data_IF_334524696216
#
_entry.id   IF_334524696216
#
_cell.length_a   1.000
_cell.length_b   1.000
_cell.length_c   1.000
_cell.angle_alpha   90.00
_cell.angle_beta   90.00
_cell.angle_gamma   90.00
#
_symmetry.space_group_name_H-M   'P 1'
#
loop_
_entity.id
_entity.type
_entity.pdbx_description
1 polymer ?
#
# COMPACT_ATOMS: atom_id res chain seq x y z
N UNK A 1 -3.78 16.69 18.85
CA UNK A 1 -2.00 17.14 18.13
C UNK A 1 -1.35 17.26 19.44
N UNK A 2 -0.56 16.04 20.06
CA UNK A 2 0.40 16.29 21.64
C UNK A 2 1.40 16.79 20.27
N UNK A 3 2.24 17.35 21.29
CA UNK A 3 4.09 16.89 21.14
C UNK A 3 4.52 15.74 20.80
N UNK A 4 3.91 14.03 21.59
CA UNK A 4 4.77 12.92 21.16
C UNK A 4 3.77 13.03 19.57
N UNK A 5 2.94 12.82 18.96
CA UNK A 5 2.93 12.73 17.87
C UNK A 5 3.27 13.67 16.67
N UNK A 6 3.66 15.17 17.29
CA UNK A 6 4.50 16.22 15.87
C UNK A 6 5.81 15.58 16.12
N UNK A 7 6.44 14.34 17.60
CA UNK A 7 7.72 13.88 17.16
C UNK A 7 7.68 13.20 16.54
N UNK A 8 6.50 11.55 16.37
CA UNK A 8 6.12 10.95 15.10
C UNK A 8 6.73 11.54 13.73
N UNK A 9 5.57 12.16 13.64
CA UNK A 9 5.75 12.98 12.05
C UNK A 9 7.04 13.42 12.00
N UNK A 10 7.70 14.00 13.00
CA UNK A 10 9.30 14.99 12.22
C UNK A 10 10.16 13.45 12.15
N UNK A 11 10.25 12.20 12.84
CA UNK A 11 11.03 11.39 12.77
C UNK A 11 10.44 10.52 11.30
N UNK A 12 9.45 10.40 11.17
CA UNK A 12 9.14 9.77 9.52
C UNK A 12 9.10 10.90 8.34
N UNK A 13 9.58 11.69 8.80
CA UNK A 13 9.91 12.74 7.39
C UNK A 13 10.83 12.48 6.71
N UNK A 14 12.06 12.14 7.12
CA UNK A 14 13.41 11.04 6.25
C UNK A 14 12.97 10.12 5.46
N UNK A 15 11.77 9.25 6.06
CA UNK A 15 11.39 8.03 5.48
C UNK A 15 10.58 8.33 4.07
N UNK A 16 9.53 9.38 4.88
CA UNK A 16 8.68 9.89 3.35
C UNK A 16 9.32 11.01 2.38
N UNK A 17 10.34 11.28 2.87
CA UNK A 17 10.86 11.62 1.68
C UNK A 17 11.74 10.82 0.96
N UNK A 18 12.34 10.02 1.39
CA UNK A 18 13.30 8.46 0.58
C UNK A 18 12.03 8.36 -0.19
N UNK A 19 10.95 8.08 0.40
CA UNK A 19 9.63 7.37 -0.33
C UNK A 19 9.34 8.23 -1.53
N UNK A 20 9.22 9.16 -1.87
CA UNK A 20 9.03 10.54 -2.74
C UNK A 20 9.66 10.29 -3.60
N UNK A 21 11.59 9.61 -3.33
CA UNK A 21 12.40 10.31 -3.88
C UNK A 21 12.84 9.46 -4.47
N UNK A 22 12.17 7.68 -4.55
CA UNK A 22 12.00 7.02 -5.27
C UNK A 22 11.95 7.33 -6.38
N UNK A 23 13.10 6.47 -7.60
CA UNK A 23 13.25 6.75 -8.85
C UNK A 23 11.69 6.23 -9.46
N UNK A 24 10.90 5.40 -8.75
CA UNK A 24 9.45 4.62 -9.40
C UNK A 24 8.85 5.35 -9.16
N UNK A 25 8.63 6.16 -8.61
CA UNK A 25 7.34 7.44 -8.42
C UNK A 25 7.63 8.34 -9.23
N UNK A 26 8.80 9.04 -9.08
CA UNK A 26 9.73 9.83 -10.64
C UNK A 26 9.27 8.99 -11.58
N UNK A 27 9.58 8.06 -11.96
CA UNK A 27 9.20 7.16 -13.27
C UNK A 27 8.14 7.19 -13.55
N UNK A 28 7.09 6.88 -12.86
CA UNK A 28 5.37 6.82 -13.20
C UNK A 28 4.59 7.90 -12.99
N UNK A 29 5.13 9.21 -12.92
CA UNK A 29 4.72 10.18 -12.53
C UNK A 29 5.14 11.13 -13.68
N UNK A 30 6.65 10.82 -14.09
CA UNK A 30 6.56 11.84 -15.14
C UNK A 30 5.90 11.90 -16.36
N UNK A 31 5.88 13.23 -16.41
CA UNK A 31 5.09 13.67 -17.85
C UNK A 31 5.47 13.00 -19.32
N UNK A 32 6.32 12.24 -19.29
CA UNK A 32 7.09 11.81 -20.94
C UNK A 32 7.04 10.47 -20.41
N UNK A 33 6.17 9.59 -19.19
CA UNK A 33 6.59 8.28 -19.18
C UNK A 33 5.52 7.47 -20.15
N UNK A 34 6.18 6.51 -20.94
CA UNK A 34 5.61 5.69 -22.23
C UNK A 34 4.34 5.07 -21.77
N UNK A 35 3.12 5.36 -22.28
CA UNK A 35 1.91 4.85 -22.12
C UNK A 35 1.57 3.12 -21.91
N UNK A 36 2.56 2.76 -22.79
CA UNK A 36 2.61 0.62 -22.60
C UNK A 36 3.33 0.34 -21.12
N UNK A 37 4.45 1.22 -21.09
CA UNK A 37 5.21 0.99 -19.49
C UNK A 37 4.04 1.30 -18.55
N UNK A 38 3.43 2.58 -18.75
CA UNK A 38 2.47 2.81 -17.32
C UNK A 38 1.58 1.90 -16.84
N UNK A 39 0.78 1.23 -18.15
CA UNK A 39 -0.01 0.56 -18.56
C UNK A 39 0.50 -1.03 -17.96
N UNK A 40 1.28 -1.87 -17.87
CA UNK A 40 2.14 -2.54 -17.66
C UNK A 40 2.20 -2.56 -16.16
N UNK A 41 3.03 -1.35 -15.80
CA UNK A 41 2.88 -0.92 -14.35
C UNK A 41 1.75 -1.38 -13.45
N UNK A 42 0.70 -0.68 -13.94
CA UNK A 42 -0.70 -0.83 -13.19
C UNK A 42 -0.86 -2.13 -13.31
N UNK A 43 -1.14 -3.50 -14.19
CA UNK A 43 -1.36 -4.32 -14.43
C UNK A 43 -0.62 -5.08 -13.61
N UNK A 44 0.86 -4.95 -13.09
CA UNK A 44 1.71 -5.76 -12.36
C UNK A 44 1.58 -5.01 -10.70
N UNK A 45 1.19 -4.39 -10.50
CA UNK A 45 0.51 -3.27 -9.28
C UNK A 45 -0.87 -3.88 -8.33
N UNK A 46 -1.45 -4.51 -9.67
CA UNK A 46 -2.69 -5.18 -8.99
C UNK A 46 -2.77 -6.30 -8.93
N UNK A 47 -2.00 -7.13 -10.19
CA UNK A 47 -1.40 -8.48 -9.71
C UNK A 47 -0.82 -8.82 -8.55
N UNK A 48 0.36 -8.19 -8.20
CA UNK A 48 0.87 -8.18 -7.21
C UNK A 48 0.35 -7.84 -6.29
N UNK A 49 -0.42 -6.54 -6.34
CA UNK A 49 -0.67 -5.91 -4.84
C UNK A 49 -2.25 -7.30 -4.64
N UNK A 50 -2.19 -7.90 -5.24
CA UNK A 50 -3.01 -9.73 -4.42
C UNK A 50 -2.36 -9.95 -3.26
N UNK A 51 -1.21 -10.16 -3.21
CA UNK A 51 -0.57 -10.59 -2.47
C UNK A 51 -0.01 -9.90 -1.28
N UNK A 52 0.15 -8.09 -1.07
CA UNK A 52 -0.18 -7.68 -0.31
C UNK A 52 -1.71 -7.74 0.63
N UNK A 53 -2.89 -7.52 -0.46
CA UNK A 53 -3.80 -7.21 0.43
C UNK A 53 -5.25 -8.20 1.08
N UNK A 54 -4.33 -9.77 0.20
CA UNK A 54 -5.02 -10.93 0.54
C UNK A 54 -4.92 -11.17 2.19
N UNK A 55 -3.95 -10.66 2.79
CA UNK A 55 -3.74 -11.32 4.64
C UNK A 55 -4.14 -9.83 5.14
N UNK A 56 -4.27 -8.89 4.83
CA UNK A 56 -4.24 -7.79 5.23
C UNK A 56 -5.29 -7.82 6.94
N UNK A 57 -6.63 -8.57 6.65
CA UNK A 57 -7.60 -8.19 7.27
C UNK A 57 -7.27 -9.18 8.41
N UNK A 58 -6.34 -10.77 8.05
CA UNK A 58 -6.12 -11.21 9.15
C UNK A 58 -4.81 -10.37 10.06
N UNK A 59 -3.67 -9.80 9.30
CA UNK A 59 -3.27 -8.63 9.82
C UNK A 59 -3.73 -8.43 11.42
N UNK A 60 -4.06 -7.11 10.74
CA UNK A 60 -4.85 -6.38 11.09
C UNK A 60 -5.60 -6.78 12.78
N UNK A 61 -6.32 -7.69 12.38
CA UNK A 61 -7.03 -8.28 13.56
C UNK A 61 -6.28 -9.26 14.46
N UNK A 62 -5.02 -10.01 13.60
CA UNK A 62 -4.13 -10.19 15.21
C UNK A 62 -3.32 -9.40 15.68
N UNK A 63 -3.15 -8.22 14.99
CA UNK A 63 -2.29 -7.33 16.22
C UNK A 63 -3.11 -6.88 17.02
N UNK A 64 -4.42 -6.24 16.65
CA UNK A 64 -5.63 -6.38 17.69
C UNK A 64 -5.78 -6.97 18.72
N UNK A 65 -5.66 -8.39 18.60
CA UNK A 65 -5.88 -9.57 19.69
C UNK A 65 -4.80 -9.47 20.55
N UNK A 66 -3.78 -8.92 19.71
CA UNK A 66 -2.51 -8.95 20.91
C UNK A 66 -2.14 -7.88 21.70
N UNK A 67 -2.69 -6.83 20.99
CA UNK A 67 -2.88 -5.78 22.08
C UNK A 67 -3.70 -5.65 22.89
N UNK A 68 -5.00 -6.51 22.66
CA UNK A 68 -5.88 -6.28 23.73
C UNK A 68 -5.23 -7.38 24.67
N UNK A 69 -4.51 -8.57 24.75
CA UNK A 69 -3.46 -9.13 25.54
C UNK A 69 -2.22 -8.75 26.48
N UNK A 70 -2.18 -7.32 25.67
CA UNK A 70 -1.12 -6.40 26.18
C UNK A 70 -1.65 -5.67 27.27
N UNK A 71 -2.94 -5.14 27.28
CA UNK A 71 -4.26 -4.42 27.70
C UNK A 71 -4.23 -2.91 27.40
N UNK A 72 -3.88 -3.03 25.89
CA UNK A 72 -4.24 -2.01 25.21
C UNK A 72 -5.81 -2.41 23.90
N UNK A 73 -6.56 -2.21 25.13
CA UNK A 73 -8.25 -2.89 24.70
C UNK A 73 -8.63 -2.02 23.72
N UNK A 74 -8.37 -0.50 23.92
CA UNK A 74 -9.57 0.20 23.17
C UNK A 74 -8.57 0.32 21.66
N UNK A 75 -7.33 0.45 21.27
CA UNK A 75 -6.31 0.42 20.25
C UNK A 75 -6.53 -1.24 19.89
N UNK A 76 -7.09 -2.26 20.75
CA UNK A 76 -6.90 -3.87 19.95
C UNK A 76 -8.76 -3.90 19.51
N UNK A 77 -9.56 -2.58 19.97
CA UNK A 77 -10.89 -3.05 19.62
C UNK A 77 -10.87 -1.92 18.03
N UNK A 78 -10.29 -1.13 18.22
CA UNK A 78 -9.88 -0.18 17.25
C UNK A 78 -9.85 -1.07 15.88
N UNK A 79 -8.31 -1.70 15.74
CA UNK A 79 -7.53 -2.78 14.98
C UNK A 79 -8.49 -3.57 14.37
N UNK A 80 -9.49 -4.08 15.23
CA UNK A 80 -10.19 -5.71 14.71
C UNK A 80 -11.29 -4.95 13.96
N UNK A 81 -11.77 -3.73 14.62
CA UNK A 81 -13.10 -2.57 13.90
C UNK A 81 -12.72 -2.65 12.44
N UNK A 82 -11.45 -1.90 12.33
CA UNK A 82 -10.77 -1.53 11.35
C UNK A 82 -10.26 -3.06 10.31
N UNK A 83 -9.50 -3.75 10.43
CA UNK A 83 -10.32 -5.15 10.00
C UNK A 83 -10.83 -5.35 9.04
N UNK A 84 -12.15 -5.32 9.46
CA UNK A 84 -13.30 -5.78 9.00
C UNK A 84 -13.91 -5.06 7.54
N UNK A 85 -12.99 -3.41 7.77
CA UNK A 85 -13.24 -2.93 6.51
C UNK A 85 -12.57 -3.50 5.58
N UNK A 86 -11.30 -3.94 5.91
CA UNK A 86 -10.09 -4.36 4.61
C UNK A 86 -11.02 -5.83 4.09
N UNK A 87 -11.51 -6.26 4.02
CA UNK A 87 -11.75 -7.41 4.42
C UNK A 87 -12.88 -7.76 2.32
N UNK A 88 -11.89 -8.27 1.50
CA UNK A 88 -12.45 -8.35 -0.07
C UNK A 88 -11.39 -7.26 -1.02
N UNK A 89 -10.78 -6.49 -0.25
CA UNK A 89 -9.93 -5.46 -1.04
C UNK A 89 -8.90 -6.23 -2.03
N UNK A 90 -8.24 -7.48 -1.70
CA UNK A 90 -7.84 -8.29 -2.48
C UNK A 90 -8.97 -8.78 -3.90
N UNK A 91 -10.33 -8.84 -3.67
CA UNK A 91 -10.85 -9.47 -5.20
C UNK A 91 -11.18 -8.13 -5.89
N UNK A 92 -11.20 -7.19 -5.44
CA UNK A 92 -11.17 -6.06 -6.33
C UNK A 92 -9.32 -5.57 -6.92
N UNK A 93 -8.55 -5.83 -6.51
CA UNK A 93 -7.01 -6.04 -7.18
C UNK A 93 -7.18 -7.35 -8.35
N UNK A 94 -7.51 -8.57 -7.96
CA UNK A 94 -8.07 -9.35 -8.81
C UNK A 94 -8.95 -9.43 -10.02
N UNK A 95 -9.57 -8.53 -9.24
CA UNK A 95 -10.68 -7.36 -10.80
C UNK A 95 -10.36 -6.92 -11.92
N UNK A 96 -9.29 -5.81 -11.13
CA UNK A 96 -8.88 -4.67 -11.66
C UNK A 96 -7.69 -5.30 -12.38
N UNK A 97 -7.22 -6.02 -11.93
CA UNK A 97 -5.94 -7.12 -13.00
C UNK A 97 -6.67 -7.75 -14.04
N UNK A 98 -8.05 -8.14 -14.32
CA UNK A 98 -8.66 -8.84 -14.73
C UNK A 98 -9.20 -7.78 -16.60
N UNK A 99 -9.36 -6.78 -15.68
CA UNK A 99 -9.93 -5.98 -16.82
C UNK A 99 -8.78 -4.94 -17.11
N UNK A 100 -7.74 -4.52 -16.18
CA UNK A 100 -6.48 -4.24 -17.15
C UNK A 100 -5.75 -5.14 -18.04
N UNK A 101 -5.90 -6.09 -18.04
CA UNK A 101 -5.21 -7.19 -19.09
C UNK A 101 -6.02 -6.82 -20.16
N UNK A 102 -7.39 -7.18 -20.48
CA UNK A 102 -8.89 -7.49 -21.10
C UNK A 102 -8.25 -5.84 -21.97
N UNK A 103 -8.37 -4.61 -21.44
CA UNK A 103 -7.59 -3.10 -21.83
C UNK A 103 -7.01 -3.68 -22.64
N UNK A 104 -5.26 -3.99 -22.49
CA UNK A 104 -4.19 -4.25 -22.92
C UNK A 104 -4.74 -5.16 -24.08
N UNK A 105 -4.75 -6.20 -24.02
CA UNK A 105 -4.80 -7.39 -25.08
C UNK A 105 -6.06 -6.63 -26.15
N UNK A 106 -6.80 -5.76 -26.31
CA UNK A 106 -7.60 -5.10 -26.69
C UNK A 106 -6.77 -4.50 -27.69
N UNK A 107 -5.97 -3.60 -27.07
CA UNK A 107 -4.92 -2.60 -27.64
C UNK A 107 -3.73 -2.95 -27.93
N UNK A 108 -2.82 -3.43 -27.77
CA UNK A 108 -1.67 -3.95 -27.57
C UNK A 108 -0.98 -5.55 -27.92
N UNK A 109 -0.31 -5.70 -28.17
CA UNK A 109 0.76 -6.92 -28.33
C UNK A 109 2.36 -6.77 -27.54
N UNK A 110 2.37 -8.05 -27.15
CA UNK A 110 1.68 -9.08 -27.45
C UNK A 110 0.95 -9.15 -25.85
N UNK A 111 -0.10 -10.33 -26.11
CA UNK A 111 -1.62 -10.64 -25.43
C UNK A 111 -0.90 -10.97 -24.05
N UNK A 112 -1.31 -10.80 -22.58
CA UNK A 112 -1.28 -11.35 -21.68
C UNK A 112 -2.42 -11.78 -20.88
N UNK A 113 -1.47 -12.82 -20.11
CA UNK A 113 -2.76 -14.21 -19.45
C UNK A 113 -3.03 -13.41 -18.15
N UNK A 114 -4.19 -12.97 -17.86
CA UNK A 114 -4.41 -12.12 -16.51
C UNK A 114 -4.20 -13.62 -15.32
N UNK A 115 -4.82 -15.02 -15.69
CA UNK A 115 -4.55 -16.11 -14.41
C UNK A 115 -3.30 -16.01 -14.30
N UNK A 116 -2.57 -16.02 -15.43
CA UNK A 116 -1.04 -16.45 -15.41
C UNK A 116 -0.52 -15.25 -14.57
N UNK A 117 -0.36 -13.88 -14.20
CA UNK A 117 -0.13 -13.27 -14.09
C UNK A 117 -0.64 -13.24 -12.21
N UNK A 118 -2.05 -13.70 -11.69
CA UNK A 118 -2.61 -13.42 -10.54
C UNK A 118 -1.53 -14.87 -10.19
N UNK A 119 -1.61 -16.03 -10.95
CA UNK A 119 -0.43 -16.97 -9.99
C UNK A 119 0.84 -17.35 -10.30
N UNK A 120 1.37 -16.07 -10.30
CA UNK A 120 2.59 -15.90 -10.46
C UNK A 120 3.36 -15.55 -9.04
N UNK A 121 4.41 -16.08 -8.61
CA UNK A 121 5.18 -16.25 -7.23
C UNK A 121 5.10 -14.39 -7.02
N UNK A 122 5.02 -14.57 -5.50
CA UNK A 122 5.35 -13.28 -4.55
C UNK A 122 6.49 -12.70 -5.14
N UNK A 123 6.35 -11.31 -5.34
CA UNK A 123 7.56 -10.27 -5.76
C UNK A 123 8.65 -10.53 -4.16
N UNK A 124 9.96 -9.80 -4.34
CA UNK A 124 10.63 -9.87 -2.85
C UNK A 124 9.78 -8.81 -2.20
N UNK A 125 10.06 -7.81 -2.98
CA UNK A 125 8.66 -6.37 -2.30
C UNK A 125 7.43 -7.27 -1.07
N UNK A 126 6.61 -7.69 -1.77
CA UNK A 126 5.40 -8.41 -1.50
C UNK A 126 5.51 -9.20 -0.55
N UNK A 127 6.89 -10.41 -0.29
CA UNK A 127 7.78 -11.01 0.40
C UNK A 127 7.91 -10.47 1.65
N UNK A 128 8.79 -9.32 1.20
CA UNK A 128 9.36 -8.31 2.30
C UNK A 128 8.26 -7.72 3.53
N UNK A 129 7.12 -7.20 2.70
CA UNK A 129 5.83 -6.27 3.07
C UNK A 129 5.34 -7.56 3.93
N UNK A 130 5.04 -9.03 3.69
CA UNK A 130 4.10 -9.57 4.25
C UNK A 130 4.81 -10.40 5.78
N UNK A 131 6.44 -10.06 5.44
CA UNK A 131 7.64 -10.71 6.59
C UNK A 131 7.59 -9.25 7.74
N UNK A 132 7.23 -8.20 7.08
CA UNK A 132 7.36 -6.80 8.19
C UNK A 132 6.08 -6.86 9.26
N UNK A 133 4.72 -7.12 8.61
CA UNK A 133 3.55 -7.54 9.57
C UNK A 133 3.46 -8.57 9.98
N UNK A 134 4.05 -9.91 10.07
CA UNK A 134 3.86 -11.10 10.86
C UNK A 134 5.30 -10.81 11.90
N UNK A 135 6.39 -10.46 11.36
CA UNK A 135 7.79 -9.77 12.69
C UNK A 135 7.07 -8.74 13.69
N UNK A 136 5.92 -7.62 13.43
CA UNK A 136 5.36 -6.92 14.40
C UNK A 136 4.10 -7.48 15.06
N UNK A 137 3.27 -8.17 14.70
CA UNK A 137 2.64 -8.70 15.59
C UNK A 137 2.93 -10.31 16.08
N UNK A 138 3.80 -10.54 15.79
CA UNK A 138 4.85 -11.81 16.84
C UNK A 138 5.67 -11.20 17.40
N UNK A 139 6.35 -9.84 17.20
CA UNK A 139 6.91 -9.11 18.42
C UNK A 139 6.55 -8.53 19.85
N UNK A 140 7.38 -8.06 20.19
CA UNK A 140 7.09 -7.16 21.39
C UNK A 140 6.25 -6.02 21.55
N UNK A 141 6.24 -5.45 20.02
CA UNK A 141 5.10 -4.36 20.11
C UNK A 141 4.26 -4.29 18.83
N UNK A 142 3.38 -5.07 18.94
CA UNK A 142 1.98 -5.68 18.09
C UNK A 142 1.54 -3.75 17.56
N UNK A 143 1.19 -3.09 18.50
CA UNK A 143 0.93 -1.67 18.24
C UNK A 143 1.80 -1.22 16.76
N UNK A 144 2.58 -1.38 16.67
CA UNK A 144 3.27 -1.35 15.86
C UNK A 144 2.30 -1.43 14.60
N UNK A 145 1.56 -1.78 14.19
CA UNK A 145 0.56 -1.64 13.10
C UNK A 145 -0.25 -0.51 12.62
N UNK A 146 -0.69 0.11 13.95
CA UNK A 146 -1.24 1.09 13.63
C UNK A 146 -0.54 2.34 12.67
N UNK A 147 0.53 2.16 13.09
CA UNK A 147 2.01 3.44 12.33
C UNK A 147 2.34 2.68 10.59
N UNK A 148 1.98 1.25 10.70
CA UNK A 148 1.99 0.77 9.20
C UNK A 148 0.62 1.02 8.58
N UNK A 149 -0.32 0.90 8.94
CA UNK A 149 -1.94 1.44 8.38
C UNK A 149 -2.00 2.71 8.16
N UNK A 150 -1.19 3.45 9.11
CA UNK A 150 -1.34 5.12 8.83
C UNK A 150 -0.32 5.57 7.71
N UNK A 151 0.54 5.13 7.64
CA UNK A 151 1.69 5.80 7.07
C UNK A 151 1.28 4.88 5.37
N UNK A 152 0.90 3.91 5.16
CA UNK A 152 0.23 3.32 4.18
C UNK A 152 -0.67 3.98 3.49
N UNK A 153 -1.71 4.39 4.26
CA UNK A 153 -3.33 4.72 3.79
C UNK A 153 -2.58 6.43 3.71
N UNK A 154 -2.02 7.10 4.11
CA UNK A 154 -1.33 8.41 4.00
C UNK A 154 -1.14 8.61 2.77
N UNK A 155 -0.19 7.41 2.08
CA UNK A 155 0.43 7.28 0.78
C UNK A 155 -0.90 6.99 -0.26
N UNK A 156 -2.15 7.28 -0.36
CA UNK A 156 -3.12 7.11 -0.99
C UNK A 156 -3.48 8.48 -0.99
N UNK A 157 -3.72 9.29 0.09
CA UNK A 157 -3.83 10.70 0.34
C UNK A 157 -3.13 11.97 -0.20
N UNK A 158 -1.30 11.28 0.31
CA UNK A 158 -0.79 12.37 -0.62
C UNK A 158 -0.76 12.17 -2.40
N UNK A 159 -0.64 10.74 -2.65
CA UNK A 159 -0.22 10.53 -4.13
C UNK A 159 -0.90 9.67 -4.86
N UNK A 160 -2.48 9.26 -4.69
CA UNK A 160 -3.23 8.65 -5.29
C UNK A 160 -3.80 9.69 -5.48
N UNK A 161 -5.07 10.62 -5.73
CA UNK A 161 -5.26 11.40 -6.31
C UNK A 161 -4.45 11.71 -7.94
N UNK A 162 -3.15 12.47 -7.12
CA UNK A 162 -2.32 12.90 -8.52
C UNK A 162 -2.35 11.49 -9.69
N UNK A 163 -1.78 10.75 -9.11
CA UNK A 163 -1.65 9.71 -9.54
C UNK A 163 -2.66 8.88 -10.90
N UNK A 164 -3.78 9.03 -10.28
CA UNK A 164 -4.96 8.66 -10.94
C UNK A 164 -5.46 10.01 -12.12
N UNK A 165 -5.19 10.86 -11.79
CA UNK A 165 -5.11 11.93 -12.85
C UNK A 165 -4.03 11.74 -13.90
N UNK A 166 -2.88 11.49 -13.47
CA UNK A 166 -2.07 10.75 -14.25
C UNK A 166 -2.80 9.86 -15.29
N UNK A 167 -2.77 8.85 -14.67
CA UNK A 167 -3.20 7.62 -15.57
C UNK A 167 -4.19 8.01 -16.35
N UNK A 168 -5.54 8.49 -15.97
CA UNK A 168 -6.49 9.09 -16.86
C UNK A 168 -6.09 9.82 -18.12
N UNK A 169 -4.97 10.95 -17.84
CA UNK A 169 -4.74 11.81 -18.81
C UNK A 169 -3.51 11.40 -19.59
N UNK A 170 -2.83 10.04 -19.29
CA UNK A 170 -1.90 9.26 -20.47
C UNK A 170 -2.34 7.99 -20.84
N UNK A 171 -3.11 7.42 -19.97
CA UNK A 171 -3.73 5.80 -20.86
C UNK A 171 -5.64 6.44 -21.19
N UNK A 172 -5.98 7.40 -21.14
CA UNK A 172 -7.36 7.60 -21.46
C UNK A 172 -8.07 7.61 -20.03
N UNK A 173 -9.21 8.17 -19.66
CA UNK A 173 -10.12 7.94 -18.30
C UNK A 173 -10.59 6.56 -18.38
N UNK A 174 -10.93 5.88 -19.48
CA UNK A 174 -11.35 4.21 -19.45
C UNK A 174 -10.62 3.59 -19.17
N UNK A 175 -9.27 3.73 -18.04
CA UNK A 175 -8.21 3.43 -17.67
C UNK A 175 -8.88 2.93 -16.15
N UNK A 176 -9.49 3.74 -15.66
CA UNK A 176 -9.87 4.35 -14.27
C UNK A 176 -10.88 2.77 -13.43
N UNK A 177 -11.36 2.51 -15.02
CA UNK A 177 -12.21 1.34 -14.87
C UNK A 177 -11.95 0.46 -13.79
N UNK A 178 -10.51 0.06 -14.31
CA UNK A 178 -9.47 -1.33 -13.85
C UNK A 178 -8.64 -0.61 -12.74
N UNK A 179 -9.26 0.25 -12.00
CA UNK A 179 -8.50 0.46 -10.82
C UNK A 179 -9.41 0.88 -9.62
N UNK A 180 -10.58 0.40 -9.17
CA UNK A 180 -11.45 0.23 -8.33
C UNK A 180 -10.54 0.71 -6.85
N UNK A 181 -9.66 -0.69 -6.47
CA UNK A 181 -9.07 -0.41 -5.75
C UNK A 181 -8.63 0.81 -5.56
N UNK A 182 -7.66 1.92 -6.13
CA UNK A 182 -7.22 2.85 -5.41
C UNK A 182 -8.42 4.03 -5.41
N UNK A 183 -9.17 3.89 -6.65
CA UNK A 183 -10.54 5.04 -6.38
C UNK A 183 -10.88 4.63 -4.93
N UNK A 184 -11.33 3.59 -4.40
CA UNK A 184 -11.77 3.70 -3.50
C UNK A 184 -11.16 4.07 -1.96
N UNK A 185 -9.45 3.89 -2.23
CA UNK A 185 -8.85 4.05 -1.30
C UNK A 185 -8.25 5.46 -0.97
N UNK A 186 -8.39 6.30 -2.31
CA UNK A 186 -8.08 7.52 -2.57
C UNK A 186 -9.72 8.52 -1.59
N UNK A 187 -10.53 7.78 -2.19
CA UNK A 187 -11.77 8.39 -1.53
C UNK A 187 -12.05 8.07 -0.17
N UNK A 188 -11.92 6.98 0.75
CA UNK A 188 -11.90 6.57 2.12
C UNK A 188 -10.62 6.76 2.72
N UNK A 189 -9.31 7.02 2.50
CA UNK A 189 -8.27 6.99 3.15
C UNK A 189 -7.85 8.43 4.21
N UNK A 190 -8.68 9.51 3.26
CA UNK A 190 -9.03 10.77 3.99
C UNK A 190 -9.55 10.45 5.27
N UNK A 191 -10.68 10.06 5.49
CA UNK A 191 -11.10 9.74 6.93
C UNK A 191 -10.24 8.15 7.74
N UNK A 192 -9.31 7.19 7.28
CA UNK A 192 -9.00 6.40 8.11
C UNK A 192 -7.69 7.20 8.33
N UNK A 193 -7.22 7.68 7.80
CA UNK A 193 -5.95 8.63 7.85
C UNK A 193 -5.91 9.70 8.97
N UNK A 194 -6.77 10.06 8.97
CA UNK A 194 -7.07 11.61 10.30
C UNK A 194 -7.96 10.33 11.27
N UNK A 195 -8.38 9.11 11.45
CA UNK A 195 -8.62 8.07 12.72
C UNK A 195 -7.53 7.72 13.27
N UNK A 196 -6.59 6.96 12.36
CA UNK A 196 -5.34 6.44 12.55
C UNK A 196 -4.45 7.42 13.82
N UNK A 197 -4.45 8.89 13.04
CA UNK A 197 -3.62 9.62 13.13
C UNK A 197 -4.17 10.15 15.19
N UNK A 198 -5.70 10.15 15.45
CA UNK A 198 -6.14 10.38 16.56
C UNK A 198 -5.94 9.24 17.48
N UNK A 199 -5.78 8.14 17.00
CA UNK A 199 -5.29 6.52 17.42
C UNK A 199 -3.98 6.73 17.92
N UNK A 200 -3.17 7.05 16.89
CA UNK A 200 -1.84 7.28 17.45
C UNK A 200 -1.36 8.54 18.31
N UNK A 201 -2.04 9.77 18.50
CA UNK A 201 -1.79 10.95 19.04
C UNK A 201 -2.50 10.29 20.50
N UNK A 202 -3.46 9.57 20.67
CA UNK A 202 -3.90 8.96 21.51
C UNK A 202 -2.75 8.16 22.82
N UNK A 203 -2.04 6.75 21.49
CA UNK A 203 -1.30 6.05 22.16
C UNK A 203 -0.25 6.20 22.85
N UNK A 204 0.26 7.55 22.01
CA UNK A 204 1.51 8.18 22.37
C UNK A 204 1.27 9.34 23.87
N UNK A 205 0.28 9.70 23.87
CA UNK A 205 -0.11 10.40 25.25
C UNK A 205 -0.06 9.50 26.07
N UNK A 206 -0.33 8.35 25.89
CA UNK A 206 -0.59 7.19 27.39
C UNK A 206 0.42 6.32 27.44
N UNK A 207 1.04 6.57 25.92
CA UNK A 207 2.49 5.51 26.28
C UNK A 207 3.74 6.05 25.46
N UNK A 208 4.44 7.47 25.76
CA UNK A 208 4.94 7.65 25.54
C UNK A 208 6.73 7.03 24.83
N UNK A 209 6.46 6.22 25.57
CA UNK A 209 7.81 4.65 25.14
C UNK A 209 7.38 4.06 24.33
N UNK A 210 6.64 4.06 23.52
CA UNK A 210 5.96 3.78 22.10
C UNK A 210 6.54 3.99 21.00
N UNK A 211 7.04 5.51 21.08
CA UNK A 211 6.92 6.44 19.88
C UNK A 211 8.65 5.67 18.97
N UNK A 212 9.57 5.23 19.90
CA UNK A 212 10.77 4.08 18.85
C UNK A 212 10.03 2.95 17.88
N UNK A 213 9.23 2.24 18.38
CA UNK A 213 8.71 1.30 17.98
C UNK A 213 8.09 1.61 16.72
N UNK A 214 6.63 2.89 17.28
CA UNK A 214 5.88 3.15 15.96
C UNK A 214 6.63 3.52 14.51
N UNK A 215 7.94 4.53 15.01
CA UNK A 215 8.36 4.93 14.49
C UNK A 215 9.45 4.24 13.53
N UNK A 216 9.82 3.33 13.86
CA UNK A 216 10.57 2.10 13.27
C UNK A 216 9.73 1.23 12.13
N UNK A 217 8.41 0.81 12.65
CA UNK A 217 7.09 0.11 11.89
C UNK A 217 6.78 1.00 10.67
N UNK A 218 6.74 2.24 10.84
CA UNK A 218 6.02 3.23 9.81
C UNK A 218 7.40 3.69 8.94
N UNK A 219 8.75 3.78 9.25
CA UNK A 219 9.39 3.42 8.11
C UNK A 219 9.83 2.19 7.52
N UNK A 220 9.71 1.08 8.21
CA UNK A 220 9.66 -0.29 7.57
C UNK A 220 8.26 -0.73 6.92
N UNK A 221 7.34 0.29 6.72
CA UNK A 221 6.41 0.16 5.92
C UNK A 221 6.45 0.52 4.95
N UNK A 222 6.83 1.88 4.65
CA UNK A 222 7.75 2.88 3.92
C UNK A 222 8.40 2.44 2.69
N UNK A 223 9.57 1.63 3.41
CA UNK A 223 10.42 0.62 2.67
C UNK A 223 10.02 -0.10 1.72
N UNK A 224 9.28 -1.04 2.73
CA UNK A 224 8.48 -2.10 1.85
C UNK A 224 7.24 -2.11 0.99
N UNK A 225 6.65 -0.90 1.30
CA UNK A 225 5.88 -0.40 0.02
C UNK A 225 7.17 0.15 -1.26
N UNK A 226 7.83 0.69 -1.07
CA UNK A 226 8.70 1.15 -2.20
C UNK A 226 9.36 0.32 -3.15
N UNK A 227 9.59 -0.95 -1.94
CA UNK A 227 10.04 -1.94 -2.81
C UNK A 227 9.62 -2.48 -3.62
N UNK A 228 8.12 -3.14 -3.03
CA UNK A 228 6.72 -3.39 -4.06
C UNK A 228 6.48 -2.72 -4.86
N UNK A 229 6.15 -1.32 -5.41
CA UNK A 229 6.27 -0.54 -6.13
C UNK A 229 7.25 -1.09 -7.35
N UNK A 230 8.98 -0.63 -6.63
CA UNK A 230 10.14 -1.07 -8.19
C UNK A 230 9.76 -2.60 -8.21
N UNK A 231 9.39 -3.31 -7.91
CA UNK A 231 9.48 -4.82 -8.35
C UNK A 231 8.14 -4.99 -9.64
N UNK A 232 7.12 -3.90 -9.25
CA UNK A 232 5.67 -3.38 -10.38
C UNK A 232 6.86 -3.00 -11.49
N UNK A 233 7.38 -1.82 -11.57
CA UNK A 233 8.15 -1.28 -12.52
C UNK A 233 9.02 -1.81 -13.34
N UNK A 234 10.06 -3.11 -12.39
CA UNK A 234 11.05 -4.13 -12.97
C UNK A 234 10.42 -4.82 -14.00
N UNK A 235 9.32 -5.40 -13.56
CA UNK A 235 8.76 -6.47 -13.97
C UNK A 235 8.09 -5.65 -15.87
N UNK A 236 7.40 -4.63 -15.60
CA UNK A 236 6.73 -3.81 -16.15
C UNK A 236 8.02 -3.66 -17.41
N UNK A 237 9.19 -3.04 -16.81
CA UNK A 237 10.30 -2.83 -17.77
C UNK A 237 10.83 -4.14 -18.82
N UNK A 238 10.73 -5.31 -18.19
CA UNK A 238 11.78 -6.59 -18.39
C UNK A 238 10.69 -6.96 -19.51
N UNK A 239 9.17 -7.40 -18.87
CA UNK A 239 8.13 -7.53 -20.16
C UNK A 239 8.40 -6.74 -21.38
N UNK A 240 8.38 -5.35 -21.28
CA UNK A 240 8.27 -4.83 -22.55
C UNK A 240 10.01 -4.90 -22.99
N UNK A 241 11.16 -4.99 -22.12
CA UNK A 241 12.30 -5.22 -23.44
C UNK A 241 12.48 -6.57 -23.80
N UNK A 242 11.90 -7.75 -23.55
CA UNK A 242 11.36 -9.31 -24.21
C UNK A 242 11.00 -8.82 -25.15
N UNK A 243 9.89 -8.24 -25.45
CA UNK A 243 8.86 -7.98 -26.27
C UNK A 243 9.51 -6.43 -27.43
N UNK A 244 10.04 -6.11 -27.54
CA UNK A 244 10.65 -4.97 -28.59
C UNK A 244 11.61 -5.72 -29.36
#
# INVERSE_FOLDING_TARGET
MSEAFREYETRLEPARRRFAARGTLETVLAPGTDAALLELFLIHFCSLGVGMTEPVEGWIRRAGERCEGMGLTDLGRSLQQHAAHEGGHHMMMIEDTRKLVARWNARRRPLLDAEALLGQPLSPGVVGYRKLHEDVIGGPAPFGQLAIEFEIENLSVVHGAPFLQRCAGRLGADVLGGLSFLEEHVALDVGHTKFNAREMDRLLQAHPDFLDPLAAAGTAALEAYAEFLADCLAVARDGREQRA
#
